data_IF_336296525610
#
_entry.id   IF_336296525610
#
_cell.length_a   1.000
_cell.length_b   1.000
_cell.length_c   1.000
_cell.angle_alpha   90.00
_cell.angle_beta   90.00
_cell.angle_gamma   90.00
#
_symmetry.space_group_name_H-M   'P 1'
#
loop_
_entity.id
_entity.type
_entity.pdbx_description
1 polymer ?
#
# COMPACT_ATOMS: atom_id res chain seq x y z
N UNK A 1 28.17 -16.35 11.24
CA UNK A 1 27.32 -16.42 10.67
C UNK A 1 26.20 -15.70 11.36
N UNK A 2 26.42 -14.09 10.83
CA UNK A 2 25.20 -13.26 11.35
C UNK A 2 23.82 -13.47 10.55
N UNK A 3 23.07 -14.25 10.86
CA UNK A 3 21.84 -13.44 10.61
C UNK A 3 21.07 -12.48 10.75
N UNK A 4 21.18 -11.50 9.81
CA UNK A 4 20.72 -10.55 9.57
C UNK A 4 18.69 -10.13 9.95
N UNK A 5 18.36 -9.70 11.19
CA UNK A 5 17.39 -9.78 10.93
C UNK A 5 16.59 -9.78 10.21
N UNK A 6 15.09 -10.41 9.64
CA UNK A 6 14.36 -10.63 8.51
C UNK A 6 13.49 -8.89 8.57
N UNK A 7 13.54 -8.16 9.30
CA UNK A 7 12.95 -6.64 9.36
C UNK A 7 12.83 -6.57 7.75
N UNK A 8 14.05 -6.14 6.87
CA UNK A 8 13.91 -5.82 5.30
C UNK A 8 12.80 -6.36 4.42
N UNK A 9 12.47 -7.79 4.62
CA UNK A 9 11.77 -8.46 3.97
C UNK A 9 10.39 -8.82 4.71
N UNK A 10 10.12 -8.24 5.95
CA UNK A 10 8.31 -8.05 6.37
C UNK A 10 8.29 -6.09 5.82
N UNK A 11 9.09 -5.71 5.61
CA UNK A 11 9.01 -4.17 5.57
C UNK A 11 8.60 -4.03 4.28
N UNK A 12 9.04 -4.57 3.29
CA UNK A 12 8.59 -5.01 1.64
C UNK A 12 7.72 -5.59 1.54
N UNK A 13 7.10 -6.68 2.36
CA UNK A 13 5.90 -7.77 2.04
C UNK A 13 4.68 -6.28 2.75
N UNK A 14 4.82 -6.17 3.57
CA UNK A 14 3.88 -4.47 4.01
C UNK A 14 3.38 -3.83 3.17
N UNK A 15 4.42 -3.29 2.48
CA UNK A 15 4.31 -1.92 1.58
C UNK A 15 3.93 -2.59 0.14
N UNK A 16 4.18 -4.43 -0.04
CA UNK A 16 3.28 -4.15 -1.14
C UNK A 16 1.95 -4.38 -0.65
N UNK A 17 1.34 -5.28 0.24
CA UNK A 17 -0.24 -5.59 0.79
C UNK A 17 -0.63 -4.02 1.10
N UNK A 18 -0.16 -2.88 1.40
CA UNK A 18 -0.27 -1.88 1.54
C UNK A 18 -0.93 -1.11 0.08
N UNK A 19 0.29 -1.15 -0.55
CA UNK A 19 -0.30 -0.48 -2.12
C UNK A 19 -1.13 -1.36 -2.54
N UNK A 20 -1.33 -2.75 -2.45
CA UNK A 20 -2.44 -3.37 -3.56
C UNK A 20 -3.67 -3.05 -2.73
N UNK A 21 -4.17 -2.53 -1.48
CA UNK A 21 -5.15 -2.39 -0.81
C UNK A 21 -5.42 -0.86 -1.00
N UNK A 22 -4.37 0.18 -0.72
CA UNK A 22 -4.54 1.19 -1.41
C UNK A 22 -5.17 1.54 -3.08
N UNK A 23 -4.67 1.22 -3.80
CA UNK A 23 -4.82 0.90 -5.01
C UNK A 23 -6.34 0.77 -5.11
N UNK A 24 -6.67 -0.71 -4.51
CA UNK A 24 -7.95 -1.09 -4.80
C UNK A 24 -9.24 -0.30 -3.84
N UNK A 25 -8.58 0.70 -3.20
CA UNK A 25 -9.42 1.41 -2.42
C UNK A 25 -9.44 2.99 -3.48
N UNK A 26 -8.46 3.65 -3.87
CA UNK A 26 -8.49 4.13 -5.00
C UNK A 26 -9.09 3.81 -6.18
N UNK A 27 -9.44 2.62 -6.55
CA UNK A 27 -10.26 1.71 -7.98
C UNK A 27 -11.82 1.91 -7.09
N UNK A 28 -12.05 1.80 -5.84
CA UNK A 28 -13.18 1.61 -5.64
C UNK A 28 -13.91 2.69 -5.56
N UNK A 29 -13.17 3.91 -4.62
CA UNK A 29 -13.36 5.51 -4.54
C UNK A 29 -13.80 6.31 -6.10
N UNK A 30 -13.51 5.54 -6.67
CA UNK A 30 -13.62 6.22 -8.22
C UNK A 30 -14.38 5.79 -9.19
N UNK A 31 -14.99 4.85 -8.29
CA UNK A 31 -15.89 4.05 -9.19
C UNK A 31 -15.37 2.82 -10.76
N UNK A 32 -14.21 2.97 -10.57
CA UNK A 32 -13.59 2.27 -11.76
C UNK A 32 -13.56 0.67 -11.41
N UNK A 33 -13.28 0.38 -9.86
CA UNK A 33 -13.75 -1.60 -9.39
C UNK A 33 -14.74 -1.32 -9.19
N UNK A 34 -16.00 -1.76 -9.54
CA UNK A 34 -17.14 -1.59 -9.06
C UNK A 34 -17.93 -2.79 -8.33
N UNK A 35 -18.83 -2.95 -7.18
CA UNK A 35 -18.97 -4.15 -6.42
C UNK A 35 -20.17 -3.54 -5.41
N UNK A 36 -20.52 -4.91 -4.95
CA UNK A 36 -21.64 -4.46 -3.88
C UNK A 36 -20.83 -3.96 -2.49
N UNK A 37 -20.08 -3.19 -2.58
CA UNK A 37 -18.98 -2.29 -1.58
C UNK A 37 -19.47 -0.62 -1.23
N UNK A 38 -19.85 -0.77 -0.13
CA UNK A 38 -19.91 0.87 0.50
C UNK A 38 -18.49 1.78 0.26
N UNK A 39 -17.74 1.16 -0.73
CA UNK A 39 -16.64 2.29 -0.80
C UNK A 39 -16.54 2.79 -2.47
N UNK A 40 -17.65 2.23 -3.03
CA UNK A 40 -17.81 2.31 -4.72
C UNK A 40 -18.13 3.97 -4.99
N UNK A 41 -17.88 4.94 -5.68
CA UNK A 41 -18.47 6.33 -6.38
C UNK A 41 -18.44 6.62 -4.72
N UNK A 42 -17.38 6.96 -3.61
CA UNK A 42 -17.47 7.61 -2.58
C UNK A 42 -15.20 8.00 -2.29
N UNK A 43 -15.96 9.45 -2.97
CA UNK A 43 -14.15 9.97 -2.82
C UNK A 43 -13.44 10.19 -1.71
N UNK A 44 -14.11 9.63 -0.55
CA UNK A 44 -13.17 9.31 0.43
C UNK A 44 -12.17 8.25 0.81
N UNK A 45 -12.70 7.37 -0.13
CA UNK A 45 -11.94 5.94 0.02
C UNK A 45 -11.04 6.41 -1.01
N UNK A 46 -10.94 6.90 -1.96
CA UNK A 46 -10.04 7.46 -2.98
C UNK A 46 -8.98 7.94 -2.54
N UNK A 47 -9.40 9.02 -1.46
CA UNK A 47 -8.13 9.98 -0.68
C UNK A 47 -7.60 8.91 0.18
N UNK A 48 -8.23 8.10 0.96
CA UNK A 48 -7.62 6.59 1.63
C UNK A 48 -6.45 6.09 0.97
N UNK A 49 -7.11 5.51 0.21
CA UNK A 49 -6.20 4.97 -0.89
C UNK A 49 -4.97 5.88 -0.96
N UNK A 50 -5.20 6.72 -2.12
CA UNK A 50 -3.84 7.57 -2.30
C UNK A 50 -2.53 7.72 -0.93
N UNK A 51 -3.07 7.83 0.08
CA UNK A 51 -2.36 8.24 1.84
C UNK A 51 -1.62 6.51 1.73
N UNK A 52 -2.26 5.45 1.87
CA UNK A 52 -2.24 4.14 1.74
C UNK A 52 -0.74 4.24 0.85
N UNK A 53 -1.09 4.44 -0.47
CA UNK A 53 0.03 4.01 -1.48
C UNK A 53 1.61 4.67 -1.17
N UNK A 54 1.02 6.20 -0.78
CA UNK A 54 2.50 7.19 -0.57
C UNK A 54 2.86 6.49 1.06
N UNK A 55 2.43 5.90 1.55
CA UNK A 55 3.20 5.19 2.63
C UNK A 55 4.07 3.81 2.48
N UNK A 56 3.19 2.73 1.76
CA UNK A 56 3.90 1.86 1.32
C UNK A 56 4.94 2.40 0.15
N UNK A 57 4.76 3.49 -0.61
CA UNK A 57 6.27 4.00 -1.23
C UNK A 57 7.20 4.46 -0.34
N UNK A 58 6.60 5.51 0.50
CA UNK A 58 7.50 5.34 1.85
C UNK A 58 8.68 4.41 2.70
N UNK A 59 7.47 3.30 2.46
CA UNK A 59 8.31 1.94 3.06
C UNK A 59 9.31 1.22 2.54
N UNK A 60 8.74 0.79 0.88
CA UNK A 60 9.32 0.15 0.32
C UNK A 60 10.75 1.07 0.09
N UNK A 61 10.57 2.59 0.04
CA UNK A 61 11.89 3.54 -0.65
C UNK A 61 13.23 3.67 0.76
N UNK A 62 12.76 3.73 1.78
CA UNK A 62 13.38 3.42 3.24
C UNK A 62 14.07 1.95 3.28
N UNK A 63 13.29 1.04 3.11
CA UNK A 63 13.58 -0.28 2.87
C UNK A 63 14.92 -0.63 2.04
N UNK A 64 14.50 -0.65 0.69
CA UNK A 64 15.25 -0.43 -0.32
C UNK A 64 16.54 0.29 -0.30
N UNK A 65 16.77 1.86 0.13
CA UNK A 65 18.05 2.66 0.44
C UNK A 65 18.63 1.67 1.63
N UNK A 66 18.27 1.29 2.72
CA UNK A 66 18.93 0.50 3.57
C UNK A 66 19.35 -0.72 2.85
N UNK A 67 18.93 -1.52 1.66
CA UNK A 67 20.26 -2.03 1.27
C UNK A 67 21.15 -2.05 0.04
N UNK A 68 21.37 -0.33 0.06
CA UNK A 68 22.55 -0.31 -0.72
C UNK A 68 23.45 -0.01 0.00
#
# INVERSE_FOLDING_TARGET
MQETPPSGRLGLSVAILLAIAGTIFIGQGMGIIRGSSFMVDDQRWALIGLVMDMAATGIAWVTLRARS
#
